data_IF_921146799036
#
_entry.id   IF_921146799036
#
_cell.length_a   1.000
_cell.length_b   1.000
_cell.length_c   1.000
_cell.angle_alpha   90.00
_cell.angle_beta   90.00
_cell.angle_gamma   90.00
#
_symmetry.space_group_name_H-M   'P 1'
#
loop_
_entity.id
_entity.type
_entity.pdbx_description
1 polymer ?
#
# COMPACT_ATOMS: atom_id res chain seq x y z
N UNK A 1 -10.92 -0.24 5.85
CA UNK A 1 -10.77 -1.21 5.10
C UNK A 1 -8.93 -1.06 5.28
N UNK A 2 -8.49 -2.45 5.41
CA UNK A 2 -7.29 -2.24 6.20
C UNK A 2 -6.32 -2.22 4.86
N UNK A 3 -5.51 -0.72 4.58
CA UNK A 3 -4.29 -1.02 3.35
C UNK A 3 -3.12 -0.54 3.96
N UNK A 4 -3.27 0.07 4.91
CA UNK A 4 -1.76 0.65 5.02
C UNK A 4 -0.41 0.17 5.31
N UNK A 5 -0.84 -1.15 6.53
CA UNK A 5 0.69 -1.86 7.37
C UNK A 5 0.92 -3.28 6.56
N UNK A 6 -0.26 -3.74 5.70
CA UNK A 6 0.53 -5.15 5.09
C UNK A 6 0.74 -4.44 3.55
N UNK A 7 0.37 -3.25 3.05
CA UNK A 7 1.40 -2.87 2.06
C UNK A 7 3.06 -2.85 2.74
N UNK A 8 3.51 -2.51 3.82
CA UNK A 8 5.26 -2.66 4.31
C UNK A 8 5.12 -3.62 3.56
N UNK A 9 5.05 -5.00 3.95
CA UNK A 9 5.37 -6.40 3.70
C UNK A 9 5.49 -6.62 2.07
N UNK A 10 5.19 -5.82 1.18
CA UNK A 10 5.59 -5.67 0.34
C UNK A 10 6.40 -5.09 -0.22
N UNK A 11 7.61 -4.59 0.12
CA UNK A 11 8.00 -3.21 0.30
C UNK A 11 9.19 -3.31 -0.70
N UNK A 12 9.68 -4.49 -1.23
CA UNK A 12 10.29 -4.80 -2.82
C UNK A 12 9.89 -4.49 -4.03
N UNK A 13 8.39 -4.49 -3.85
CA UNK A 13 7.52 -4.33 -4.92
C UNK A 13 7.22 -3.09 -4.89
N UNK A 14 6.53 -1.91 -3.73
CA UNK A 14 6.54 -0.96 -3.68
C UNK A 14 8.31 -0.18 -4.09
N UNK A 15 8.87 -0.49 -3.90
CA UNK A 15 10.00 -0.32 -4.77
C UNK A 15 10.29 0.25 -5.77
N UNK A 16 9.90 -0.69 -6.71
CA UNK A 16 9.59 -1.05 -7.76
C UNK A 16 9.16 -0.29 -8.48
N UNK A 17 7.74 -0.21 -8.11
CA UNK A 17 6.60 0.54 -8.39
C UNK A 17 7.05 2.33 -8.67
N UNK A 18 7.68 2.57 -7.76
CA UNK A 18 7.81 4.12 -6.59
C UNK A 18 6.55 4.75 -6.70
N UNK A 19 6.74 6.15 -6.68
CA UNK A 19 5.12 6.81 -6.34
C UNK A 19 4.35 6.93 -7.54
N UNK A 20 2.99 7.01 -7.53
CA UNK A 20 2.32 6.81 -8.02
C UNK A 20 1.37 6.38 -7.76
N UNK A 21 0.08 6.03 -8.27
CA UNK A 21 -1.19 5.61 -8.07
C UNK A 21 -1.49 4.22 -8.70
N UNK A 22 -1.56 3.16 -7.21
CA UNK A 22 -2.29 2.02 -7.67
C UNK A 22 -3.38 2.11 -7.81
N UNK A 23 -4.04 0.64 -8.66
CA UNK A 23 -6.22 0.98 -8.66
C UNK A 23 -5.96 -0.39 -8.54
N UNK A 24 -7.23 -1.05 -7.59
CA UNK A 24 -7.54 -2.20 -7.67
C UNK A 24 -9.00 -2.38 -7.97
N UNK A 25 -9.48 -2.97 -9.02
CA UNK A 25 -10.64 -3.26 -9.40
C UNK A 25 -11.46 -4.58 -8.82
N UNK A 26 -12.07 -4.60 -8.09
CA UNK A 26 -12.72 -5.74 -7.49
C UNK A 26 -13.65 -7.07 -8.20
N UNK A 27 -13.97 -6.16 -9.18
CA UNK A 27 -15.48 -6.38 -9.99
C UNK A 27 -14.43 -7.47 -11.18
N UNK A 28 -13.47 -6.74 -11.48
CA UNK A 28 -12.91 -7.33 -12.71
C UNK A 28 -11.44 -7.82 -12.44
N UNK A 29 -11.19 -7.53 -11.44
CA UNK A 29 -9.71 -8.56 -10.48
C UNK A 29 -8.48 -7.39 -10.82
N UNK A 30 -8.98 -6.79 -11.61
CA UNK A 30 -7.59 -5.85 -12.42
C UNK A 30 -7.02 -4.84 -11.42
N UNK A 31 -5.41 -4.80 -12.19
CA UNK A 31 -4.93 -3.82 -11.14
C UNK A 31 -3.82 -3.17 -12.26
N UNK A 32 -3.92 -1.88 -11.64
CA UNK A 32 -3.41 -0.50 -12.44
C UNK A 32 -2.33 0.27 -11.94
N UNK A 33 -1.15 0.42 -12.78
CA UNK A 33 -0.62 1.49 -12.10
C UNK A 33 -0.15 2.53 -12.78
N UNK A 34 -0.79 4.04 -12.43
CA UNK A 34 -0.54 5.01 -13.51
C UNK A 34 -1.40 5.07 -14.52
N UNK A 35 -2.64 4.16 -14.42
CA UNK A 35 -3.92 3.94 -15.81
C UNK A 35 -3.21 2.85 -16.50
N UNK A 36 -2.05 2.29 -16.20
CA UNK A 36 -1.37 1.42 -16.81
C UNK A 36 -1.65 -0.53 -16.05
N UNK A 37 -2.13 -1.08 -17.10
CA UNK A 37 -2.49 -2.18 -16.58
C UNK A 37 -1.24 -3.37 -16.04
N UNK A 38 -1.05 -3.62 -14.89
CA UNK A 38 0.05 -4.40 -14.40
C UNK A 38 -0.60 -5.86 -13.92
N UNK A 39 0.43 -6.62 -13.39
CA UNK A 39 0.21 -7.86 -12.83
C UNK A 39 -0.37 -7.65 -10.97
N UNK A 40 -1.02 -7.87 -10.73
CA UNK A 40 -1.44 -7.66 -8.60
C UNK A 40 0.09 -7.68 -8.04
N UNK A 41 0.37 -7.12 -7.71
CA UNK A 41 1.24 -7.45 -6.37
C UNK A 41 0.56 -8.14 -5.52
N UNK A 42 1.13 -8.95 -4.86
CA UNK A 42 0.99 -9.84 -3.99
C UNK A 42 0.13 -9.67 -2.84
N UNK A 43 0.12 -7.74 -2.59
CA UNK A 43 -0.63 -7.53 -1.66
C UNK A 43 -2.19 -7.09 -1.78
N UNK A 44 -2.12 -7.16 -3.08
CA UNK A 44 -3.54 -6.78 -3.62
C UNK A 44 -4.05 -8.26 -3.46
N UNK A 45 -3.66 -9.39 -4.04
CA UNK A 45 -3.77 -10.43 -3.89
C UNK A 45 -4.89 -10.66 -2.25
N UNK A 46 -3.69 -10.58 -1.52
CA UNK A 46 -4.33 -10.56 -0.29
C UNK A 46 -5.40 -9.78 0.33
N UNK A 47 -5.78 -8.37 -0.49
CA UNK A 47 -7.01 -7.32 -0.14
C UNK A 47 -8.21 -8.08 -0.92
N UNK A 48 -7.98 -8.74 -2.33
CA UNK A 48 -8.88 -9.48 -2.70
C UNK A 48 -9.82 -10.65 -2.03
N UNK A 49 -8.47 -11.64 -1.54
CA UNK A 49 -8.88 -12.80 -0.62
C UNK A 49 -9.94 -12.34 0.88
N UNK A 50 -9.54 -11.48 1.12
CA UNK A 50 -10.23 -10.70 2.15
C UNK A 50 -11.48 -9.97 1.68
N UNK A 51 -11.18 -9.08 0.78
CA UNK A 51 -12.64 -9.23 0.06
C UNK A 51 -13.82 -9.96 0.01
N UNK A 52 -13.22 -11.11 -0.91
CA UNK A 52 -14.16 -12.45 -1.20
C UNK A 52 -14.53 -12.80 0.18
N UNK A 53 -14.04 -13.41 1.21
CA UNK A 53 -14.10 -13.92 2.50
C UNK A 53 -15.74 -12.45 3.18
N UNK A 54 -15.63 -11.66 3.36
CA UNK A 54 -16.39 -10.74 3.57
C UNK A 54 -17.58 -10.84 2.90
N UNK A 55 -17.69 -10.92 1.43
CA UNK A 55 -18.38 -10.69 0.94
C UNK A 55 -19.78 -11.77 1.33
N UNK A 56 -18.64 -13.64 1.35
CA UNK A 56 -19.38 -14.53 1.42
C UNK A 56 -20.31 -14.67 2.71
N UNK A 57 -19.04 -14.33 3.56
CA UNK A 57 -20.07 -14.04 5.19
C UNK A 57 -21.12 -13.14 5.83
N UNK A 58 -20.91 -11.98 4.51
CA UNK A 58 -22.26 -11.38 4.31
C UNK A 58 -23.32 -12.00 3.38
N UNK A 59 -23.18 -13.12 2.80
CA UNK A 59 -23.75 -13.41 1.58
C UNK A 59 -24.32 -12.40 0.67
N UNK A 60 -23.41 -11.64 0.43
CA UNK A 60 -23.42 -10.44 -0.77
C UNK A 60 -22.53 -11.35 -1.86
N UNK A 61 -23.00 -10.99 -3.05
CA UNK A 61 -22.29 -11.64 -4.64
C UNK A 61 -22.05 -9.91 -4.75
N UNK A 62 -21.00 -9.85 -6.05
CA UNK A 62 -20.24 -8.87 -6.77
C UNK A 62 -21.16 -8.64 -7.36
N UNK A 63 -21.96 -9.18 -8.44
CA UNK A 63 -23.01 -8.64 -9.12
C UNK A 63 -24.12 -7.63 -8.24
N UNK A 64 -24.26 -7.37 -7.49
CA UNK A 64 -24.71 -6.38 -6.62
C UNK A 64 -23.89 -4.86 -6.67
N UNK A 65 -23.00 -4.93 -7.08
CA UNK A 65 -22.31 -4.16 -7.11
C UNK A 65 -22.09 -3.18 -8.64
N UNK A 66 -22.44 -1.88 -8.50
CA UNK A 66 -22.22 -1.65 -9.90
C UNK A 66 -20.18 -0.86 -10.30
N UNK A 67 -19.93 -1.01 -9.23
CA UNK A 67 -18.00 -0.29 -8.93
C UNK A 67 -17.89 -0.36 -7.44
N UNK A 68 -16.40 -1.33 -7.73
CA UNK A 68 -16.13 -1.25 -6.04
C UNK A 68 -14.53 -1.39 -6.63
N UNK A 69 -13.64 -0.60 -6.23
CA UNK A 69 -12.47 -0.22 -6.56
C UNK A 69 -11.69 0.18 -5.00
N UNK A 70 -10.25 0.24 -5.11
CA UNK A 70 -9.36 0.73 -4.31
C UNK A 70 -8.32 1.49 -4.94
N UNK A 71 -8.38 2.42 -4.69
CA UNK A 71 -7.43 3.47 -5.39
C UNK A 71 -6.25 3.76 -3.95
N UNK A 72 -4.90 3.85 -4.34
CA UNK A 72 -3.80 3.83 -3.80
C UNK A 72 -2.70 4.75 -4.23
N UNK A 73 -2.49 6.07 -3.55
CA UNK A 73 -2.05 7.21 -3.58
C UNK A 73 -0.58 6.72 -2.50
N UNK A 74 0.47 6.16 -3.67
CA UNK A 74 1.73 5.29 -2.99
C UNK A 74 2.90 6.97 -3.09
N UNK A 75 3.27 7.93 -2.00
CA UNK A 75 4.39 8.70 -1.89
C UNK A 75 5.69 8.14 -1.75
N UNK A 76 6.38 8.14 -1.87
CA UNK A 76 8.15 7.36 -1.84
C UNK A 76 8.97 8.93 -1.77
N UNK A 77 9.19 9.05 -0.57
CA UNK A 77 10.47 9.88 -0.46
C UNK A 77 11.50 9.09 0.32
N UNK A 78 12.72 9.59 -0.50
CA UNK A 78 14.09 8.73 -0.15
C UNK A 78 14.78 9.45 0.97
N UNK A 79 15.08 8.84 1.91
CA UNK A 79 15.57 8.88 3.40
C UNK A 79 17.08 8.89 3.29
N UNK A 80 17.77 10.09 3.14
CA UNK A 80 19.17 9.92 3.33
C UNK A 80 19.79 10.09 4.74
N UNK A 81 19.94 9.04 5.19
CA UNK A 81 20.49 8.70 6.66
C UNK A 81 22.09 9.42 6.47
N UNK A 82 21.94 10.44 6.91
CA UNK A 82 23.18 11.42 7.38
C UNK A 82 23.76 10.91 8.49
N UNK A 83 24.69 9.84 8.54
CA UNK A 83 25.26 9.07 9.87
C UNK A 83 25.55 10.46 10.90
N UNK A 84 25.00 11.10 11.87
CA UNK A 84 25.45 12.19 13.00
C UNK A 84 26.31 11.53 13.42
N UNK A 85 27.34 11.47 13.29
CA UNK A 85 28.62 10.67 13.97
C UNK A 85 28.45 10.91 15.35
N UNK A 86 28.20 9.84 16.32
CA UNK A 86 28.40 9.56 17.87
C UNK A 86 29.68 8.61 17.89
N UNK A 87 31.16 9.54 17.32
CA UNK A 87 32.30 9.17 18.27
C UNK A 87 31.92 7.52 19.04
N UNK A 88 32.32 6.85 18.62
CA UNK A 88 33.17 5.63 19.20
C UNK A 88 34.71 5.63 18.59
N UNK A 89 35.46 5.77 18.57
CA UNK A 89 36.83 5.24 18.64
C UNK A 89 37.07 4.08 18.57
N UNK A 90 37.32 2.99 17.90
CA UNK A 90 37.41 1.55 17.96
C UNK A 90 36.60 0.89 17.56
N UNK A 91 35.96 1.36 16.07
CA UNK A 91 35.75 0.14 15.20
C UNK A 91 36.23 0.24 13.27
N UNK A 92 36.97 -0.18 13.15
CA UNK A 92 36.52 -0.20 11.20
C UNK A 92 35.53 0.09 10.71
N UNK A 93 34.67 0.66 10.82
CA UNK A 93 32.98 0.90 10.51
C UNK A 93 33.50 1.59 8.84
N UNK A 94 32.90 0.28 8.32
CA UNK A 94 32.63 0.59 6.32
C UNK A 94 31.53 1.61 6.24
N UNK A 95 31.47 2.65 6.06
CA UNK A 95 30.74 3.67 5.95
C UNK A 95 29.23 3.12 4.86
N UNK A 96 28.51 2.11 5.15
CA UNK A 96 27.87 1.81 4.11
C UNK A 96 26.43 2.95 4.34
N UNK A 97 26.22 4.12 3.05
CA UNK A 97 24.82 4.78 2.92
C UNK A 97 24.26 3.56 2.57
N UNK A 98 23.08 3.50 3.79
CA UNK A 98 22.20 2.93 3.03
C UNK A 98 20.82 3.39 2.95
N UNK A 99 20.27 3.37 1.41
CA UNK A 99 19.24 4.36 1.15
C UNK A 99 18.21 3.69 1.99
N UNK A 100 17.32 4.42 2.17
CA UNK A 100 15.81 4.22 2.97
C UNK A 100 14.98 4.76 2.55
N UNK A 101 13.84 4.58 2.43
CA UNK A 101 12.50 4.91 1.77
C UNK A 101 11.31 5.22 2.96
N UNK A 102 10.76 6.34 2.75
CA UNK A 102 10.01 6.36 3.70
C UNK A 102 8.55 6.63 2.81
N UNK A 103 7.27 5.69 3.03
CA UNK A 103 6.29 5.78 2.21
C UNK A 103 4.87 6.42 3.02
N UNK A 104 4.16 7.36 1.96
CA UNK A 104 2.61 7.40 2.38
C UNK A 104 1.94 7.16 1.27
N UNK A 105 0.63 6.35 2.07
CA UNK A 105 -0.39 5.66 1.62
C UNK A 105 -1.58 6.50 1.77
N UNK A 106 -1.76 7.04 0.69
CA UNK A 106 -3.46 7.46 0.59
C UNK A 106 -3.74 6.33 -0.32
N UNK A 107 -5.04 5.69 0.67
CA UNK A 107 -6.17 4.71 0.25
C UNK A 107 -7.75 5.69 0.08
N UNK A 108 -8.11 4.96 -1.00
CA UNK A 108 -9.49 5.86 -1.08
C UNK A 108 -10.07 4.38 -1.64
N UNK A 109 -11.45 3.63 -0.47
CA UNK A 109 -12.09 2.56 -1.08
C UNK A 109 -13.18 3.26 -1.78
N UNK A 110 -13.79 2.96 -2.64
CA UNK A 110 -15.04 3.20 -2.86
C UNK A 110 -15.98 2.02 -3.51
N UNK A 111 -17.21 1.98 -3.15
CA UNK A 111 -18.42 0.52 -3.80
C UNK A 111 -19.61 1.38 -3.97
N UNK A 112 -19.88 1.01 -4.81
CA UNK A 112 -21.41 1.42 -5.67
C UNK A 112 -22.68 0.40 -5.42
N UNK A 113 -23.74 0.49 -4.95
CA UNK A 113 -24.81 -0.05 -5.18
C UNK A 113 -25.92 0.90 -5.65
N UNK A 114 -27.15 -0.48 -6.20
CA UNK A 114 -28.66 0.96 -6.46
C UNK A 114 -28.73 1.31 -5.49
N UNK A 115 -28.49 1.29 -4.46
CA UNK A 115 -29.36 2.03 -3.37
C UNK A 115 -28.15 3.08 -2.17
N UNK A 116 -27.14 2.78 -2.62
CA UNK A 116 -25.84 3.43 -1.40
C UNK A 116 -24.78 3.70 -2.29
N UNK A 117 -23.85 4.72 -2.27
CA UNK A 117 -22.19 4.59 -2.20
C UNK A 117 -21.78 4.72 -1.19
N UNK A 118 -20.74 3.72 -1.08
CA UNK A 118 -19.91 4.02 0.34
C UNK A 118 -18.42 4.52 -0.22
N UNK A 119 -18.08 5.54 0.33
CA UNK A 119 -16.34 5.83 0.17
C UNK A 119 -16.25 5.96 1.40
N UNK A 120 -14.77 5.29 1.87
CA UNK A 120 -13.81 5.41 2.91
C UNK A 120 -12.66 5.50 2.07
N UNK A 121 -11.78 6.91 3.30
CA UNK A 121 -10.49 7.57 3.10
C UNK A 121 -9.77 6.72 3.84
N UNK A 122 -8.94 6.53 4.12
CA UNK A 122 -7.31 6.39 5.06
C UNK A 122 -6.23 6.34 4.63
N UNK A 123 -5.14 7.45 5.49
CA UNK A 123 -4.05 7.60 5.01
C UNK A 123 -3.50 6.86 6.29
N UNK A 124 -2.05 5.84 5.84
CA UNK A 124 -0.95 5.45 6.19
C UNK A 124 0.16 6.15 6.11
N UNK A 125 1.22 6.15 7.09
CA UNK A 125 2.77 6.64 6.80
C UNK A 125 3.60 5.12 7.27
N UNK A 126 4.51 5.15 6.70
CA UNK A 126 5.58 4.29 6.77
C UNK A 126 6.88 4.83 6.84
N UNK A 127 7.70 4.67 7.54
CA UNK A 127 8.95 5.51 7.70
C UNK A 127 9.77 4.92 9.19
N UNK A 128 10.73 4.26 9.51
CA UNK A 128 11.54 4.51 10.86
C UNK A 128 10.82 5.01 11.53
N UNK A 129 10.51 4.18 12.58
CA UNK A 129 10.22 4.52 14.24
C UNK A 129 11.48 4.29 14.61
N UNK A 130 12.29 5.16 14.97
CA UNK A 130 13.35 5.85 15.78
C UNK A 130 12.90 5.51 17.34
N UNK A 131 11.14 4.91 17.40
CA UNK A 131 10.96 4.61 18.87
C UNK A 131 9.87 3.46 18.42
N UNK A 132 10.51 2.26 18.01
CA UNK A 132 9.96 0.89 18.39
C UNK A 132 11.28 0.00 18.74
N UNK A 133 11.87 0.84 19.85
CA UNK A 133 13.01 0.35 20.95
C UNK A 133 12.16 -0.44 22.15
#
# INVERSE_FOLDING_TARGET
MFCGWRLINSSTELNRLGSGVLKYDFLTQQSFFNDDLIQPPNILEEIEIFFSEELDRMSLTRVAFHLAFLNVEIIQNLVESKNSKKFDKHAHKSESNYISYQYRFDCECRILTDEFEYIEKYQCFTGLPDSFC
#
